data_IF_165762769320
#
_entry.id   IF_165762769320
#
_cell.length_a   1.000
_cell.length_b   1.000
_cell.length_c   1.000
_cell.angle_alpha   90.00
_cell.angle_beta   90.00
_cell.angle_gamma   90.00
#
_symmetry.space_group_name_H-M   'P 1'
#
loop_
_entity.id
_entity.type
_entity.pdbx_description
1 polymer ?
#
# COMPACT_ATOMS: atom_id res chain seq x y z
N UNK A 1 9.32 43.30 -65.35
CA UNK A 1 7.65 43.20 -64.21
C UNK A 1 7.28 41.74 -63.98
N UNK A 2 7.37 41.44 -62.62
CA UNK A 2 6.17 40.88 -62.09
C UNK A 2 5.92 39.47 -62.09
N UNK A 3 6.81 38.45 -61.39
CA UNK A 3 6.29 38.05 -59.81
C UNK A 3 4.72 37.04 -60.26
N UNK A 4 5.10 35.54 -59.91
CA UNK A 4 4.65 35.02 -59.92
C UNK A 4 5.35 33.59 -59.53
N UNK A 5 5.87 34.18 -58.38
CA UNK A 5 6.45 32.71 -57.53
C UNK A 5 6.00 32.58 -56.26
N UNK A 6 5.52 31.66 -55.26
CA UNK A 6 5.30 31.67 -54.34
C UNK A 6 4.09 32.07 -53.63
N UNK A 7 2.93 30.79 -53.91
CA UNK A 7 1.85 31.02 -53.39
C UNK A 7 1.36 29.40 -52.63
N UNK A 8 2.25 28.48 -52.59
CA UNK A 8 1.69 27.09 -51.76
C UNK A 8 2.53 26.48 -51.03
N UNK A 9 3.01 27.36 -49.59
CA UNK A 9 4.13 26.86 -48.72
C UNK A 9 3.70 27.79 -47.77
N UNK A 10 2.33 28.48 -47.09
CA UNK A 10 2.00 29.38 -46.14
C UNK A 10 1.06 28.61 -45.20
N UNK A 11 0.14 27.72 -45.48
CA UNK A 11 -1.19 27.09 -44.76
C UNK A 11 -1.10 25.98 -43.67
N UNK A 12 0.42 25.52 -43.61
CA UNK A 12 0.71 24.43 -42.32
C UNK A 12 0.97 25.08 -40.93
N UNK A 13 1.47 25.88 -40.65
CA UNK A 13 1.74 26.38 -39.67
C UNK A 13 0.58 27.07 -38.63
N UNK A 14 -0.74 26.66 -38.30
CA UNK A 14 -1.33 27.30 -37.39
C UNK A 14 -2.08 26.20 -36.93
N UNK A 15 -1.32 24.92 -36.76
CA UNK A 15 -1.61 23.92 -35.67
C UNK A 15 -2.18 24.74 -34.31
N UNK A 16 -2.68 24.82 -33.47
CA UNK A 16 -2.97 24.93 -32.07
C UNK A 16 -1.81 23.75 -30.99
N UNK A 17 -0.31 24.64 -30.77
CA UNK A 17 0.19 24.10 -30.36
C UNK A 17 -0.75 23.44 -28.51
N UNK A 18 -1.80 22.35 -28.83
CA UNK A 18 -2.41 22.50 -27.59
C UNK A 18 -1.25 22.11 -26.11
N UNK A 19 -1.34 22.99 -25.63
CA UNK A 19 -0.57 23.12 -23.92
C UNK A 19 -1.19 21.80 -23.77
N UNK A 20 0.11 20.53 -23.77
CA UNK A 20 -0.16 19.48 -22.91
C UNK A 20 -0.12 20.30 -21.15
N UNK A 21 -1.56 20.50 -20.36
CA UNK A 21 -0.93 20.73 -19.12
C UNK A 21 -0.71 19.63 -18.40
N UNK A 22 0.25 19.59 -18.12
CA UNK A 22 0.22 18.33 -17.26
C UNK A 22 -0.60 18.02 -15.91
N UNK A 23 -0.87 16.99 -15.77
CA UNK A 23 -1.81 16.56 -14.93
C UNK A 23 -1.24 16.73 -13.36
N UNK A 24 -1.67 17.67 -13.03
CA UNK A 24 -1.46 17.90 -11.51
C UNK A 24 -1.18 16.06 -10.49
N UNK A 25 -0.02 15.48 -10.42
CA UNK A 25 0.04 14.38 -9.27
C UNK A 25 -0.67 14.12 -8.29
N UNK A 26 -1.41 13.98 -7.52
CA UNK A 26 -2.38 13.77 -6.25
C UNK A 26 -1.59 12.55 -5.83
N UNK A 27 -0.79 12.36 -4.42
CA UNK A 27 -0.61 10.73 -3.96
C UNK A 27 -1.20 10.98 -2.84
N UNK A 28 -1.90 9.84 -2.61
CA UNK A 28 -2.47 9.26 -1.43
C UNK A 28 -1.66 8.47 -0.64
N UNK A 29 -0.93 8.39 0.46
CA UNK A 29 0.01 7.18 1.09
C UNK A 29 0.29 7.71 2.12
N UNK A 30 0.33 7.02 3.40
CA UNK A 30 0.88 7.12 4.46
C UNK A 30 1.69 5.48 4.96
N UNK A 31 2.33 5.47 5.86
CA UNK A 31 3.31 5.08 6.79
C UNK A 31 2.17 4.24 7.64
N UNK A 32 2.10 2.84 8.02
CA UNK A 32 1.12 2.07 9.25
C UNK A 32 0.92 2.77 10.21
N UNK A 33 -0.59 2.88 10.13
CA UNK A 33 -1.05 3.51 11.81
C UNK A 33 -1.34 2.38 12.67
N UNK A 34 -1.05 0.63 12.37
CA UNK A 34 -1.99 -0.36 12.77
C UNK A 34 -0.84 -1.34 13.46
N UNK A 35 -0.98 -1.95 14.16
CA UNK A 35 -0.36 -3.12 14.36
C UNK A 35 -0.78 -4.44 13.69
N UNK A 36 -0.18 -5.63 13.10
CA UNK A 36 -0.91 -6.81 12.34
C UNK A 36 -2.13 -7.27 13.26
N UNK A 37 -2.51 -7.08 14.50
CA UNK A 37 -3.29 -7.79 15.07
C UNK A 37 -5.02 -6.77 14.89
N UNK A 38 -4.50 -5.75 14.12
CA UNK A 38 -5.34 -4.51 13.76
C UNK A 38 -5.81 -3.86 14.64
N UNK A 39 -4.83 -2.88 15.66
CA UNK A 39 -4.93 -2.44 16.69
C UNK A 39 -4.59 -1.12 15.96
N UNK A 40 -5.02 -0.02 16.22
CA UNK A 40 -4.06 1.41 15.66
C UNK A 40 -2.79 2.05 16.97
N UNK A 41 -2.43 2.79 17.00
CA UNK A 41 -0.92 3.46 17.73
C UNK A 41 -1.46 4.30 18.33
N UNK A 42 -2.58 5.12 17.37
CA UNK A 42 -3.25 6.58 18.01
C UNK A 42 -4.07 6.71 17.55
N UNK A 43 -4.83 7.76 17.37
CA UNK A 43 -5.30 8.37 17.15
C UNK A 43 -5.21 9.41 15.72
N UNK A 44 -3.95 9.37 15.18
CA UNK A 44 -3.17 10.39 14.57
C UNK A 44 -3.67 10.33 12.72
N UNK A 45 -4.32 9.23 12.74
CA UNK A 45 -4.85 9.05 11.19
C UNK A 45 -6.05 9.95 10.98
N UNK A 46 -7.21 9.78 12.26
CA UNK A 46 -7.95 10.88 12.28
C UNK A 46 -7.76 12.13 11.92
N UNK A 47 -7.04 12.29 12.30
CA UNK A 47 -6.98 14.25 12.04
C UNK A 47 -6.27 14.80 10.87
N UNK A 48 -5.22 13.62 10.46
CA UNK A 48 -4.88 13.58 9.33
C UNK A 48 -5.85 13.57 7.76
N UNK A 49 -6.94 12.89 7.81
CA UNK A 49 -8.37 12.72 7.27
C UNK A 49 -9.56 14.04 7.39
N UNK A 50 -9.31 14.67 8.20
CA UNK A 50 -10.06 16.09 8.60
C UNK A 50 -9.86 16.94 6.97
N UNK A 51 -11.17 17.92 6.98
CA UNK A 51 -10.80 18.17 5.77
C UNK A 51 -9.60 19.58 5.82
N UNK A 52 -9.24 19.81 7.48
CA UNK A 52 -7.68 20.31 6.85
C UNK A 52 -6.54 19.86 6.95
N UNK A 53 -6.28 18.49 7.43
CA UNK A 53 -5.56 17.36 7.28
C UNK A 53 -4.63 17.20 6.21
N UNK A 54 -3.74 16.63 6.37
CA UNK A 54 -2.71 16.56 4.90
C UNK A 54 -3.51 15.52 3.91
N UNK A 55 -4.15 15.06 4.31
CA UNK A 55 -5.16 13.80 3.78
C UNK A 55 -6.74 14.29 3.21
N UNK A 56 -6.60 14.76 4.16
CA UNK A 56 -7.89 15.28 3.55
C UNK A 56 -7.92 16.89 2.61
N UNK A 57 -7.29 17.81 3.03
CA UNK A 57 -6.80 18.72 2.16
C UNK A 57 -7.08 18.21 0.56
N UNK A 58 -5.84 17.30 -0.04
CA UNK A 58 -5.97 16.62 -0.81
C UNK A 58 -7.45 15.87 -1.74
N UNK A 59 -8.52 15.64 -0.91
CA UNK A 59 -9.64 15.19 -1.05
C UNK A 59 -10.71 16.19 -1.33
N UNK A 60 -10.78 16.91 -0.32
CA UNK A 60 -11.73 18.01 -0.02
C UNK A 60 -11.32 18.98 -0.61
N UNK A 61 -10.32 19.68 -1.20
CA UNK A 61 -10.33 20.74 -1.75
C UNK A 61 -10.51 20.77 -3.54
N UNK A 62 -11.20 21.53 -3.84
CA UNK A 62 -11.67 21.14 -5.13
C UNK A 62 -10.48 22.46 -6.06
N UNK A 63 -9.96 21.28 -7.01
CA UNK A 63 -9.26 21.67 -8.30
C UNK A 63 -9.89 21.89 -9.28
N UNK A 64 -9.12 23.06 -10.00
CA UNK A 64 -10.05 23.13 -11.45
C UNK A 64 -8.96 22.58 -12.30
N UNK A 65 -8.04 21.97 -12.24
CA UNK A 65 -7.05 20.97 -12.63
C UNK A 65 -7.11 19.55 -12.87
N UNK A 66 -6.88 19.20 -13.82
CA UNK A 66 -6.76 17.92 -14.11
C UNK A 66 -5.72 16.94 -13.38
N UNK A 67 -6.37 15.96 -12.64
CA UNK A 67 -5.56 15.20 -11.66
C UNK A 67 -5.37 14.01 -11.89
N UNK A 68 -4.22 13.41 -11.98
CA UNK A 68 -3.37 12.33 -11.79
C UNK A 68 -3.71 11.46 -10.30
N UNK A 69 -3.93 10.46 -10.05
CA UNK A 69 -4.07 9.82 -8.30
C UNK A 69 -2.73 8.71 -8.45
N UNK A 70 -1.81 9.26 -7.48
CA UNK A 70 -1.37 7.93 -7.02
C UNK A 70 -1.48 7.31 -5.90
N UNK A 71 -2.21 6.04 -5.44
CA UNK A 71 -3.26 5.63 -4.14
C UNK A 71 -2.19 4.24 -3.98
N UNK A 72 -1.78 4.52 -2.23
CA UNK A 72 -1.01 3.41 -1.62
C UNK A 72 -2.66 2.58 -1.40
N UNK A 73 -2.92 1.83 -1.79
CA UNK A 73 -3.90 0.48 -1.18
C UNK A 73 -4.02 0.27 0.44
N UNK A 74 -2.63 0.06 0.93
CA UNK A 74 -2.25 -0.16 2.26
C UNK A 74 -2.67 1.14 2.94
N UNK A 75 -3.10 2.38 2.74
CA UNK A 75 -3.38 3.52 3.44
C UNK A 75 -4.55 3.43 3.16
N UNK A 76 -5.67 2.70 1.94
CA UNK A 76 -7.25 2.86 1.90
C UNK A 76 -7.41 1.65 2.62
N UNK A 77 -6.87 0.94 2.76
CA UNK A 77 -7.29 -0.53 3.67
C UNK A 77 -7.06 0.01 5.11
N UNK A 78 -6.09 0.94 5.74
CA UNK A 78 -6.50 1.50 7.24
C UNK A 78 -7.21 2.47 7.39
N UNK A 79 -7.41 3.28 6.57
CA UNK A 79 -8.84 4.26 6.49
C UNK A 79 -10.24 3.37 6.40
N UNK A 80 -10.18 2.53 5.82
CA UNK A 80 -11.64 1.25 5.35
C UNK A 80 -11.69 0.42 7.12
N UNK A 81 -10.61 0.10 7.22
CA UNK A 81 -10.16 -0.53 8.69
C UNK A 81 -11.04 0.63 9.93
N UNK A 82 -10.49 1.66 9.62
CA UNK A 82 -10.88 2.93 10.73
C UNK A 82 -12.10 3.21 10.41
N UNK A 83 -13.13 3.32 9.25
CA UNK A 83 -14.49 3.35 9.10
C UNK A 83 -15.30 2.15 9.42
N UNK A 84 -14.65 1.26 9.58
CA UNK A 84 -15.82 0.43 10.29
C UNK A 84 -15.41 0.23 11.94
N UNK A 85 -14.95 0.92 12.27
CA UNK A 85 -14.66 0.86 14.00
C UNK A 85 -13.20 0.03 13.92
N UNK A 86 -12.84 0.82 14.99
CA UNK A 86 -11.34 0.28 15.42
C UNK A 86 -11.33 0.65 16.71
N UNK A 87 -10.14 -0.04 17.51
CA UNK A 87 -9.49 0.35 18.92
C UNK A 87 -7.94 0.57 18.70
N UNK A 88 -7.64 1.76 19.83
CA UNK A 88 -6.35 2.34 19.96
C UNK A 88 -5.73 1.40 21.12
N UNK A 89 -4.42 0.75 20.66
CA UNK A 89 -3.28 0.51 21.82
C UNK A 89 -3.66 0.70 22.97
N UNK A 90 -4.15 2.01 23.84
CA UNK A 90 -4.06 2.76 25.42
C UNK A 90 -5.16 2.12 25.54
N UNK A 91 -6.34 1.56 24.71
CA UNK A 91 -7.64 1.62 25.29
C UNK A 91 -8.59 2.66 25.29
N UNK A 92 -7.83 4.21 24.94
CA UNK A 92 -8.94 5.05 24.82
C UNK A 92 -9.87 5.11 23.51
N UNK A 93 -11.11 5.80 23.94
CA UNK A 93 -12.55 5.75 22.51
C UNK A 93 -11.51 6.42 21.61
N UNK A 94 -11.46 5.91 20.43
CA UNK A 94 -11.23 6.63 19.14
C UNK A 94 -12.28 7.58 18.26
N UNK A 95 -12.21 8.75 17.48
CA UNK A 95 -12.92 9.54 17.72
C UNK A 95 -13.22 9.75 16.23
N UNK A 96 -12.17 9.20 15.40
CA UNK A 96 -11.89 8.97 14.16
C UNK A 96 -13.19 8.03 12.55
N UNK A 97 -13.88 7.29 13.78
CA UNK A 97 -14.75 6.31 12.36
C UNK A 97 -15.85 7.63 11.82
N UNK A 98 -16.38 8.38 12.19
CA UNK A 98 -17.25 9.19 11.31
C UNK A 98 -16.03 9.96 10.23
N UNK A 99 -14.99 10.56 10.61
CA UNK A 99 -14.42 10.97 9.81
C UNK A 99 -13.61 10.10 9.02
N UNK A 100 -12.95 8.96 8.79
CA UNK A 100 -12.73 7.86 7.67
C UNK A 100 -14.16 7.59 7.20
N UNK A 101 -15.35 7.56 7.77
CA UNK A 101 -16.19 7.27 6.57
C UNK A 101 -16.64 8.63 5.85
N UNK A 102 -16.76 9.52 6.15
CA UNK A 102 -17.08 10.84 5.09
C UNK A 102 -15.57 11.19 4.42
N UNK A 103 -14.44 10.83 5.04
CA UNK A 103 -13.23 10.81 3.66
C UNK A 103 -13.18 9.97 2.67
N UNK A 104 -13.42 8.93 2.82
CA UNK A 104 -14.03 7.39 2.33
C UNK A 104 -15.22 7.89 1.16
N UNK A 105 -15.73 8.26 1.20
CA UNK A 105 -17.29 8.63 0.82
C UNK A 105 -16.82 10.04 -0.42
N UNK A 106 -16.09 10.97 0.07
CA UNK A 106 -15.58 12.17 -0.40
C UNK A 106 -14.03 11.77 -1.42
N UNK A 107 -13.45 10.86 -1.14
CA UNK A 107 -12.62 10.28 -1.80
C UNK A 107 -13.25 9.13 -2.99
N UNK A 108 -14.30 8.32 -3.42
CA UNK A 108 -14.49 7.51 -4.22
C UNK A 108 -15.25 8.81 -5.04
N UNK A 109 -16.22 9.33 -4.29
CA UNK A 109 -16.98 10.23 -5.58
C UNK A 109 -15.52 11.10 -6.35
N UNK A 110 -15.09 11.80 -5.57
CA UNK A 110 -14.10 12.23 -6.66
C UNK A 110 -13.01 11.67 -7.43
N UNK A 111 -13.04 10.64 -7.13
CA UNK A 111 -11.96 9.94 -8.04
C UNK A 111 -12.70 8.99 -9.34
N UNK A 112 -14.21 8.81 -9.14
CA UNK A 112 -14.92 7.94 -9.91
C UNK A 112 -14.61 8.02 -11.20
N UNK A 113 -14.52 8.71 -12.00
CA UNK A 113 -13.98 8.99 -13.45
C UNK A 113 -12.70 9.08 -13.60
N UNK A 114 -11.81 9.57 -12.89
CA UNK A 114 -9.92 9.79 -12.93
C UNK A 114 -9.59 8.74 -13.06
N UNK A 115 -8.24 8.93 -13.65
CA UNK A 115 -7.08 7.80 -14.38
C UNK A 115 -6.33 7.74 -12.52
N UNK A 116 -6.58 6.80 -11.94
CA UNK A 116 -5.72 5.88 -10.64
C UNK A 116 -4.99 5.34 -11.05
N UNK A 117 -3.77 5.41 -10.56
CA UNK A 117 -2.79 4.22 -10.31
C UNK A 117 -1.92 3.76 -9.27
N UNK A 118 -1.91 2.45 -8.78
CA UNK A 118 -1.28 2.01 -7.59
C UNK A 118 0.17 2.75 -7.25
N UNK A 119 0.16 2.76 -5.97
CA UNK A 119 1.52 2.36 -5.29
C UNK A 119 1.74 1.40 -5.11
N UNK A 120 2.91 0.70 -4.67
CA UNK A 120 3.39 -0.57 -4.24
C UNK A 120 2.55 -0.85 -2.64
N UNK A 121 2.22 -1.36 -2.28
CA UNK A 121 1.57 -1.59 -0.93
C UNK A 121 2.02 -1.64 0.00
N UNK A 122 1.82 -0.25 0.91
CA UNK A 122 2.16 0.02 1.80
C UNK A 122 3.61 1.41 1.28
N UNK A 123 3.97 1.52 0.56
CA UNK A 123 4.79 2.57 -0.38
C UNK A 123 6.24 1.88 0.20
N UNK A 124 6.70 0.88 0.10
CA UNK A 124 8.39 0.57 0.60
C UNK A 124 9.03 1.36 -0.71
N UNK A 125 10.39 1.86 0.26
CA UNK A 125 11.44 2.05 -0.83
C UNK A 125 11.92 1.03 -1.94
N UNK A 126 12.06 1.05 -3.05
CA UNK A 126 12.42 0.36 -4.54
C UNK A 126 13.53 -0.70 -3.88
N UNK A 127 14.80 0.36 -3.38
CA UNK A 127 15.93 -0.56 -3.56
C UNK A 127 15.67 -1.28 -2.19
N UNK A 128 14.86 -1.11 -1.32
CA UNK A 128 14.54 -2.65 -0.01
C UNK A 128 14.31 -3.65 -0.90
N UNK A 129 12.95 -3.26 -1.01
CA UNK A 129 12.38 -4.09 -2.08
C UNK A 129 13.10 -5.35 -2.86
N UNK A 130 13.47 -4.61 -3.64
CA UNK A 130 14.49 -5.12 -4.43
C UNK A 130 15.91 -5.96 -3.42
N UNK A 131 16.03 -5.64 -2.47
CA UNK A 131 17.52 -6.10 -1.57
C UNK A 131 16.92 -7.39 -1.12
N UNK A 132 15.63 -6.83 -0.12
CA UNK A 132 15.53 -8.03 0.75
C UNK A 132 14.43 -8.78 0.31
N UNK A 133 13.42 -9.14 -0.36
CA UNK A 133 12.46 -9.40 -0.85
C UNK A 133 12.27 -9.46 -2.62
N UNK A 134 13.13 -10.00 -3.20
CA UNK A 134 13.33 -9.71 -4.94
C UNK A 134 12.08 -10.80 -6.03
N UNK A 135 11.62 -12.04 -4.92
CA UNK A 135 11.52 -12.72 -5.48
C UNK A 135 9.48 -12.17 -5.22
N UNK A 136 9.07 -11.21 -4.25
CA UNK A 136 7.81 -10.88 -3.92
C UNK A 136 7.79 -9.35 -4.78
N UNK A 137 8.62 -8.98 -5.71
CA UNK A 137 8.71 -7.44 -6.82
C UNK A 137 7.14 -7.52 -7.16
N UNK A 138 7.08 -8.64 -8.56
CA UNK A 138 6.07 -8.86 -9.23
C UNK A 138 4.59 -9.08 -8.21
N UNK A 139 4.77 -10.17 -7.38
CA UNK A 139 3.85 -10.16 -6.84
C UNK A 139 2.90 -8.86 -5.89
N UNK A 140 3.70 -8.12 -5.61
CA UNK A 140 3.26 -6.86 -4.43
C UNK A 140 2.68 -5.78 -5.37
N UNK A 141 3.44 -5.86 -7.01
CA UNK A 141 2.43 -4.40 -7.67
C UNK A 141 1.29 -5.38 -8.37
N UNK A 142 1.25 -6.85 -8.51
CA UNK A 142 -0.28 -7.65 -8.51
C UNK A 142 -1.29 -7.41 -7.60
N UNK A 143 -0.92 -7.46 -6.40
CA UNK A 143 -1.45 -7.42 -5.54
C UNK A 143 -1.56 -5.80 -5.03
N UNK A 144 -1.27 -4.96 -4.83
CA UNK A 144 -1.41 -3.58 -5.06
C UNK A 144 -2.49 -3.15 -6.04
N UNK A 145 -2.08 -3.24 -7.68
CA UNK A 145 -3.27 -3.39 -8.90
C UNK A 145 -4.18 -3.66 -7.95
N UNK A 146 -4.44 -5.12 -7.65
CA UNK A 146 -5.84 -5.86 -7.22
C UNK A 146 -6.74 -5.02 -6.15
N UNK A 147 -5.96 -5.20 -4.84
CA UNK A 147 -6.25 -4.21 -3.70
C UNK A 147 -7.20 -3.06 -4.21
N UNK A 148 -6.30 -2.14 -4.87
CA UNK A 148 -6.73 -0.69 -5.69
C UNK A 148 -7.89 -0.92 -6.17
N UNK A 149 -7.95 -1.77 -7.25
CA UNK A 149 -9.48 -2.01 -7.91
C UNK A 149 -10.79 -2.48 -7.24
N UNK A 150 -10.67 -3.60 -6.10
CA UNK A 150 -11.36 -4.01 -4.91
C UNK A 150 -12.15 -2.58 -4.47
N UNK A 151 -10.98 -1.84 -3.98
CA UNK A 151 -11.61 -0.77 -3.06
C UNK A 151 -12.29 0.37 -4.00
N UNK A 152 -11.79 0.15 -5.48
CA UNK A 152 -12.38 1.84 -6.43
C UNK A 152 -13.75 1.12 -6.88
N UNK A 153 -14.29 -0.09 -6.80
CA UNK A 153 -14.75 -0.92 -7.90
C UNK A 153 -14.68 -0.67 -9.08
N UNK A 154 -13.29 -0.69 -9.69
CA UNK A 154 -12.96 -0.18 -11.18
C UNK A 154 -11.90 -0.49 -11.27
N UNK A 155 -11.26 -0.71 -12.97
CA UNK A 155 -10.32 -0.83 -13.38
C UNK A 155 -9.11 0.31 -13.11
N UNK A 156 -7.64 0.11 -12.65
CA UNK A 156 -6.29 0.82 -12.28
C UNK A 156 -5.51 0.47 -13.22
N UNK A 157 -5.72 1.14 -14.74
CA UNK A 157 -5.01 1.52 -15.37
C UNK A 157 -3.80 1.88 -15.78
N UNK A 158 -3.23 2.35 -14.75
CA UNK A 158 -2.09 3.07 -14.32
C UNK A 158 -0.62 1.86 -13.99
N UNK A 159 1.01 1.80 -14.20
CA UNK A 159 1.83 1.22 -13.89
C UNK A 159 1.86 1.91 -12.57
N UNK A 160 1.94 0.47 -11.59
CA UNK A 160 2.31 0.64 -10.45
C UNK A 160 3.54 1.18 -9.75
N UNK A 161 3.61 2.37 -9.27
CA UNK A 161 4.77 2.93 -8.61
C UNK A 161 5.57 2.71 -7.35
N UNK A 162 6.77 2.93 -7.22
CA UNK A 162 7.02 2.33 -5.77
C UNK A 162 8.09 3.56 -5.58
N UNK A 163 8.29 3.67 -4.39
CA UNK A 163 8.99 5.14 -3.65
C UNK A 163 10.79 4.61 -4.07
N UNK A 164 11.17 5.82 -4.83
CA UNK A 164 12.55 6.28 -4.93
C UNK A 164 13.28 6.46 -3.77
N UNK A 165 12.89 7.10 -2.67
CA UNK A 165 13.21 7.30 -0.69
C UNK A 165 13.80 6.35 -0.63
N UNK A 166 14.38 6.31 0.26
CA UNK A 166 15.31 5.39 1.29
C UNK A 166 15.38 5.47 2.63
N UNK A 167 14.40 5.08 3.44
CA UNK A 167 14.97 5.04 4.72
C UNK A 167 16.49 4.44 5.65
N UNK A 168 16.84 4.67 6.59
CA UNK A 168 18.15 3.80 7.14
C UNK A 168 17.44 2.84 7.57
N UNK A 169 17.77 1.78 7.28
CA UNK A 169 17.53 0.64 7.83
C UNK A 169 18.94 -0.33 8.54
N UNK A 170 18.68 -0.80 10.03
CA UNK A 170 19.87 -1.72 11.05
C UNK A 170 19.94 -3.29 10.44
N UNK A 171 21.16 -3.30 10.20
CA UNK A 171 21.98 -4.44 9.64
C UNK A 171 20.77 -5.66 10.09
N UNK A 172 20.55 -5.32 11.83
CA UNK A 172 19.95 -6.38 12.27
C UNK A 172 18.06 -6.34 11.47
N UNK A 173 17.76 -5.65 11.47
CA UNK A 173 16.22 -5.54 10.61
C UNK A 173 16.58 -6.29 9.52
N UNK A 174 17.19 -6.21 8.51
CA UNK A 174 17.66 -6.19 7.38
C UNK A 174 17.72 -8.13 7.06
N UNK A 175 18.71 -8.12 7.95
CA UNK A 175 19.15 -10.02 8.37
C UNK A 175 17.88 -10.52 8.70
N UNK A 176 16.97 -10.15 8.98
CA UNK A 176 16.17 -10.66 10.23
C UNK A 176 14.87 -11.01 8.71
N UNK A 177 14.77 -9.83 7.29
CA UNK A 177 14.04 -9.68 6.76
C UNK A 177 14.13 -10.66 5.60
N UNK A 178 15.54 -10.81 5.43
CA UNK A 178 16.15 -11.98 4.96
C UNK A 178 16.24 -13.53 5.40
N UNK A 179 15.79 -13.04 6.50
CA UNK A 179 15.46 -14.60 7.36
C UNK A 179 14.24 -15.02 6.83
N UNK A 180 13.17 -14.52 7.20
CA UNK A 180 11.54 -14.28 7.25
C UNK A 180 11.45 -14.96 5.58
N UNK A 181 12.28 -13.40 4.34
CA UNK A 181 11.76 -14.07 3.11
C UNK A 181 12.01 -15.81 2.63
N UNK A 182 13.58 -16.36 3.23
CA UNK A 182 13.67 -17.87 3.26
C UNK A 182 13.03 -18.50 3.73
N UNK A 183 12.51 -18.04 5.38
CA UNK A 183 11.69 -19.19 6.00
C UNK A 183 9.73 -18.94 5.02
N UNK A 184 9.33 -17.93 4.51
CA UNK A 184 7.93 -18.50 3.76
C UNK A 184 8.45 -19.04 2.57
N UNK A 185 9.68 -18.86 1.69
CA UNK A 185 9.94 -19.47 0.76
C UNK A 185 9.77 -21.40 1.22
N UNK A 186 10.42 -21.58 2.11
CA UNK A 186 10.38 -22.97 3.13
C UNK A 186 9.11 -23.35 2.89
N UNK A 187 8.07 -22.11 3.87
CA UNK A 187 7.00 -22.78 4.47
C UNK A 187 5.96 -22.85 3.38
N UNK A 188 6.03 -22.05 2.24
CA UNK A 188 4.96 -22.25 0.95
C UNK A 188 5.36 -23.36 0.43
N UNK A 189 6.46 -24.63 0.37
CA UNK A 189 6.02 -26.15 0.15
C UNK A 189 5.38 -26.79 0.67
N UNK A 190 4.98 -26.24 2.27
CA UNK A 190 4.30 -27.38 2.76
C UNK A 190 2.62 -26.63 2.98
N UNK A 191 2.78 -25.19 2.60
CA UNK A 191 1.00 -24.29 3.10
C UNK A 191 0.69 -23.50 2.01
N UNK A 192 -0.43 -23.41 1.60
CA UNK A 192 -0.49 -22.38 0.99
C UNK A 192 0.37 -20.78 0.80
N UNK A 193 1.04 -20.19 0.17
CA UNK A 193 1.64 -19.01 -0.06
C UNK A 193 0.83 -18.18 0.57
N UNK A 194 -0.84 -17.85 0.30
CA UNK A 194 -1.36 -16.55 0.82
C UNK A 194 -1.93 -16.69 2.10
N UNK A 195 -1.49 -17.48 2.89
CA UNK A 195 -1.83 -17.61 4.58
C UNK A 195 -0.51 -16.43 4.99
N UNK A 196 0.54 -16.08 4.21
CA UNK A 196 1.84 -15.24 4.45
C UNK A 196 1.52 -14.32 3.79
N UNK A 197 0.58 -13.67 3.27
CA UNK A 197 -0.08 -12.35 2.55
C UNK A 197 0.15 -11.24 3.54
N UNK A 198 -0.63 -11.20 4.80
CA UNK A 198 -0.28 -10.40 5.57
C UNK A 198 0.82 -10.04 6.15
N UNK A 199 1.77 -11.14 6.53
CA UNK A 199 2.87 -10.81 6.82
C UNK A 199 4.26 -10.39 5.75
N UNK A 200 3.87 -10.60 4.60
CA UNK A 200 4.70 -9.99 3.30
C UNK A 200 4.20 -8.78 2.69
N UNK A 201 3.18 -7.93 3.19
CA UNK A 201 2.43 -6.96 3.07
C UNK A 201 3.08 -6.17 4.20
N UNK A 202 3.24 -7.10 5.36
CA UNK A 202 3.42 -6.04 6.66
C UNK A 202 4.72 -5.59 6.42
N UNK A 203 5.74 -6.79 5.83
CA UNK A 203 7.20 -5.86 5.79
C UNK A 203 7.14 -5.14 4.35
N UNK A 204 6.40 -5.29 3.39
CA UNK A 204 6.59 -4.06 2.08
C UNK A 204 5.94 -2.52 3.26
N UNK A 205 5.35 -2.60 3.82
CA UNK A 205 4.68 -1.06 4.88
C UNK A 205 5.81 -1.30 5.59
N UNK A 206 6.73 -2.04 6.34
CA UNK A 206 8.15 -1.45 7.13
C UNK A 206 9.11 -1.24 6.32
N UNK A 207 9.06 -1.20 5.01
CA UNK A 207 9.78 -0.77 4.27
C UNK A 207 9.80 0.88 3.99
N UNK A 208 8.49 1.58 4.30
CA UNK A 208 8.22 2.32 3.64
C UNK A 208 9.19 3.97 4.08
N UNK A 209 9.90 4.78 3.38
CA UNK A 209 10.60 5.49 4.39
C UNK A 209 10.17 6.47 4.77
N UNK A 210 9.07 7.24 4.91
CA UNK A 210 8.69 7.76 5.93
C UNK A 210 8.17 7.13 7.34
N UNK A 211 8.66 6.43 7.51
CA UNK A 211 8.64 5.93 8.86
C UNK A 211 9.87 5.77 9.62
N UNK A 212 10.05 6.96 10.87
CA UNK A 212 11.38 7.34 11.46
C UNK A 212 11.90 6.01 12.19
N UNK A 213 12.92 6.22 12.42
CA UNK A 213 13.73 5.47 12.94
C UNK A 213 13.23 5.12 14.28
N UNK A 214 12.90 5.43 15.17
CA UNK A 214 12.02 5.45 16.37
C UNK A 214 10.67 4.99 16.03
N UNK A 215 9.95 5.17 15.43
CA UNK A 215 8.55 4.55 14.84
C UNK A 215 8.79 3.17 14.25
N UNK A 216 9.69 2.93 13.43
CA UNK A 216 10.01 1.41 12.80
C UNK A 216 10.28 0.31 13.96
N UNK A 217 10.97 0.90 15.38
CA UNK A 217 11.53 -0.39 16.00
C UNK A 217 10.42 -1.39 16.94
N UNK A 218 9.03 -0.56 17.12
CA UNK A 218 7.85 -1.37 17.96
C UNK A 218 6.84 -1.95 16.44
N UNK A 219 7.56 -1.09 15.34
CA UNK A 219 6.45 -2.28 14.43
C UNK A 219 7.14 -3.27 14.07
N UNK A 220 8.37 -3.26 13.93
CA UNK A 220 9.27 -4.53 13.45
C UNK A 220 9.46 -5.30 14.72
N UNK A 221 9.36 -5.08 16.23
CA UNK A 221 8.78 -6.06 17.19
C UNK A 221 7.72 -6.60 16.99
N UNK A 222 6.65 -6.18 16.78
CA UNK A 222 5.36 -6.46 16.06
C UNK A 222 5.26 -7.77 14.89
N UNK A 223 6.00 -7.62 14.04
CA UNK A 223 6.11 -8.39 12.77
C UNK A 223 7.00 -9.37 13.22
N UNK A 224 7.84 -9.41 14.07
CA UNK A 224 8.77 -10.69 14.54
C UNK A 224 8.17 -11.30 15.35
N UNK A 225 7.03 -11.00 16.66
CA UNK A 225 6.48 -11.85 17.16
C UNK A 225 5.26 -12.27 16.47
N UNK A 226 4.46 -12.00 15.47
CA UNK A 226 3.71 -12.32 14.71
C UNK A 226 4.19 -13.93 13.35
N UNK A 227 5.17 -13.30 13.05
CA UNK A 227 5.99 -14.27 12.00
C UNK A 227 6.27 -15.41 12.90
N UNK A 228 7.29 -15.16 14.46
CA UNK A 228 7.52 -16.41 14.99
C UNK A 228 6.31 -17.38 15.56
N UNK A 229 5.34 -17.03 15.73
CA UNK A 229 3.82 -17.23 15.80
C UNK A 229 3.43 -18.45 14.76
N UNK A 230 3.41 -17.49 13.52
CA UNK A 230 2.95 -18.61 12.18
C UNK A 230 3.88 -19.69 12.43
N UNK A 231 5.09 -19.50 12.47
CA UNK A 231 6.51 -20.25 11.89
C UNK A 231 6.86 -21.49 13.22
N UNK A 232 6.14 -21.12 14.41
CA UNK A 232 5.97 -22.14 15.46
C UNK A 232 4.77 -22.66 15.06
N UNK A 233 3.80 -22.40 14.63
CA UNK A 233 2.14 -23.30 14.27
C UNK A 233 2.69 -24.36 13.47
N UNK A 234 3.48 -24.05 11.85
CA UNK A 234 3.48 -25.39 10.89
C UNK A 234 4.85 -26.13 11.54
N UNK A 235 5.62 -25.42 12.58
CA UNK A 235 6.42 -26.52 12.58
C UNK A 235 5.86 -27.55 14.12
N UNK A 236 4.98 -27.49 14.53
CA UNK A 236 3.92 -28.36 15.68
C UNK A 236 3.43 -29.33 14.62
N UNK A 237 2.58 -28.25 13.33
CA UNK A 237 1.97 -29.11 12.99
C UNK A 237 2.65 -30.43 12.30
N UNK A 238 3.94 -30.23 11.62
CA UNK A 238 4.93 -31.29 11.39
C UNK A 238 5.06 -32.23 12.21
N UNK A 239 5.11 -32.35 13.62
CA UNK A 239 5.45 -33.50 14.42
C UNK A 239 4.36 -34.01 15.13
N UNK A 240 3.40 -33.45 14.80
CA UNK A 240 1.98 -34.10 15.69
C UNK A 240 1.08 -34.60 14.66
N UNK A 241 1.40 -35.24 13.43
CA UNK A 241 0.46 -36.14 12.65
C UNK A 241 0.59 -37.49 13.29
N UNK A 242 -0.10 -38.22 14.34
CA UNK A 242 -0.14 -39.42 14.72
C UNK A 242 -1.61 -39.73 14.57
N UNK A 243 -1.86 -39.94 13.26
CA UNK A 243 -3.51 -41.07 13.20
C UNK A 243 -3.29 -41.91 13.81
N UNK A 244 -3.76 -41.86 15.32
CA UNK A 244 -4.40 -43.54 15.62
C UNK A 244 -5.58 -43.66 14.97
N UNK A 245 -5.58 -44.66 13.54
CA UNK A 245 -7.00 -45.44 13.50
C UNK A 245 -7.44 -46.14 14.69
N UNK A 246 -8.75 -45.63 15.03
CA UNK A 246 -9.40 -46.54 16.64
C UNK A 246 -10.11 -47.66 15.86
N UNK A 247 -10.71 -47.84 14.41
CA UNK A 247 -11.02 -48.97 14.24
C UNK A 247 -10.83 -49.89 13.26
N UNK A 248 -9.82 -50.78 13.61
CA UNK A 248 -9.93 -52.30 13.15
C UNK A 248 -10.52 -53.46 14.29
N UNK A 249 -11.56 -53.66 13.78
CA UNK A 249 -12.04 -54.86 14.36
C UNK A 249 -11.92 -56.18 13.31
N UNK A 250 -11.21 -57.07 13.71
CA UNK A 250 -11.09 -58.34 13.12
C UNK A 250 -12.42 -59.31 13.56
#
# INVERSE_FOLDING_TARGET
>A
MKRVLVFLLALFFAIPIQSANAAEVVSITEPTHRLIDGKFFDDVLATKLLPSGDLGDLVFTTSRSNRSWLIDPATISEITAMSNGYGVIDGSTPTGQQIAKDWLTQFYRITKYEKVSAITYGNPAKSWVSKLMPADVEYLNAISKIKLEEYLGKASPGIVTTSTEKQKLSNSIQNTFIFADKQFKLMSTLVDPKEFDLLKLRMAQLLNPQISAGGLTPLYADFQSEFNKVRNQLRVSKSKFTVTSSKQEL
#
